data_IF_663559164382
#
_entry.id   IF_663559164382
#
_cell.length_a   1.000
_cell.length_b   1.000
_cell.length_c   1.000
_cell.angle_alpha   90.00
_cell.angle_beta   90.00
_cell.angle_gamma   90.00
#
_symmetry.space_group_name_H-M   'P 1'
#
loop_
_entity.id
_entity.type
_entity.pdbx_description
1 polymer ?
#
# COMPACT_ATOMS: atom_id res chain seq x y z
N UNK A 1 -42.50 3.56 1.45
CA UNK A 1 -41.81 2.60 0.99
C UNK A 1 -41.00 3.04 -0.35
N UNK A 2 -40.38 4.11 -0.40
CA UNK A 2 -39.97 4.82 -1.79
C UNK A 2 -38.67 3.83 -2.38
N UNK A 3 -38.37 3.13 -2.85
CA UNK A 3 -36.90 2.33 -3.39
C UNK A 3 -36.27 3.77 -4.05
N UNK A 4 -35.39 4.27 -3.25
CA UNK A 4 -34.45 5.04 -4.04
C UNK A 4 -33.40 3.89 -4.83
N UNK A 5 -34.23 4.31 -6.17
CA UNK A 5 -32.97 3.49 -7.10
C UNK A 5 -31.84 4.64 -7.18
N UNK A 6 -30.85 3.52 -7.02
CA UNK A 6 -29.29 4.06 -7.23
C UNK A 6 -29.30 4.53 -8.97
N UNK A 7 -30.54 4.98 -9.68
CA UNK A 7 -30.35 5.48 -11.05
C UNK A 7 -29.63 6.60 -11.26
N UNK A 8 -28.51 6.75 -11.47
CA UNK A 8 -27.52 8.00 -11.76
C UNK A 8 -26.40 7.98 -11.78
N UNK A 9 -25.64 6.64 -11.20
CA UNK A 9 -24.16 6.59 -11.26
C UNK A 9 -23.59 6.63 -12.98
N UNK A 10 -23.03 7.65 -12.84
CA UNK A 10 -22.39 8.34 -14.59
C UNK A 10 -21.14 7.53 -14.14
N UNK A 11 -21.06 6.58 -15.78
CA UNK A 11 -19.68 5.97 -15.58
C UNK A 11 -18.54 6.73 -15.68
N UNK A 12 -17.67 6.10 -14.95
CA UNK A 12 -16.24 7.20 -14.34
C UNK A 12 -15.94 7.54 -15.78
N UNK A 13 -15.63 6.76 -16.53
CA UNK A 13 -15.95 7.57 -18.04
C UNK A 13 -16.47 7.82 -19.49
N UNK A 14 -17.76 8.51 -18.84
CA UNK A 14 -18.65 9.71 -19.83
C UNK A 14 -17.60 10.76 -19.34
N UNK A 15 -16.89 11.30 -20.62
CA UNK A 15 -16.86 12.31 -21.25
C UNK A 15 -16.91 13.54 -20.12
N UNK A 16 -16.39 13.82 -18.88
CA UNK A 16 -17.13 14.87 -17.69
C UNK A 16 -15.96 16.57 -18.72
N UNK A 17 -16.94 17.10 -19.25
CA UNK A 17 -16.08 18.25 -19.94
C UNK A 17 -15.79 18.70 -19.14
N UNK A 18 -13.79 19.07 -19.16
CA UNK A 18 -13.04 20.01 -18.27
C UNK A 18 -12.68 18.42 -17.64
N UNK A 19 -12.65 17.19 -17.33
CA UNK A 19 -11.87 16.40 -16.21
C UNK A 19 -12.24 16.44 -14.87
N UNK A 20 -11.94 15.65 -14.36
CA UNK A 20 -11.69 15.09 -12.89
C UNK A 20 -11.22 16.12 -12.06
N UNK A 21 -11.87 16.61 -10.81
CA UNK A 21 -11.44 17.20 -9.78
C UNK A 21 -10.28 16.85 -9.18
N UNK A 22 -8.81 17.12 -8.56
CA UNK A 22 -8.44 17.22 -7.19
C UNK A 22 -9.15 16.83 -6.09
N UNK A 23 -9.08 15.67 -5.71
CA UNK A 23 -9.32 15.92 -4.38
C UNK A 23 -8.65 16.51 -2.96
N UNK A 24 -9.08 16.46 -1.62
CA UNK A 24 -8.57 17.54 -0.85
C UNK A 24 -7.25 16.45 -0.79
N UNK A 25 -7.11 15.62 -0.82
CA UNK A 25 -5.56 14.79 -0.61
C UNK A 25 -4.62 14.62 -1.64
N UNK A 26 -5.59 14.56 -2.80
CA UNK A 26 -4.52 14.67 -4.51
C UNK A 26 -3.92 15.95 -3.86
N UNK A 27 -4.17 17.02 -3.70
CA UNK A 27 -4.08 18.59 -3.77
C UNK A 27 -2.76 18.28 -2.69
N UNK A 28 -2.94 17.50 -1.46
CA UNK A 28 -1.95 17.26 0.02
C UNK A 28 -0.97 17.21 -0.91
N UNK A 29 -1.17 15.91 -1.58
CA UNK A 29 0.48 14.93 -2.53
C UNK A 29 0.43 15.81 -3.06
N UNK A 30 0.02 16.51 -4.30
CA UNK A 30 0.45 17.08 -5.63
C UNK A 30 1.14 18.35 -4.84
N UNK A 31 1.22 19.04 -3.64
CA UNK A 31 1.74 20.36 -3.31
C UNK A 31 2.77 19.67 -2.02
N UNK A 32 2.98 18.24 -1.92
CA UNK A 32 3.82 17.70 -1.33
C UNK A 32 4.82 17.58 -2.55
N UNK A 33 4.70 16.97 -3.55
CA UNK A 33 5.50 16.91 -4.60
C UNK A 33 5.92 17.80 -5.16
N UNK A 34 5.16 18.90 -5.19
CA UNK A 34 5.81 20.55 -5.18
C UNK A 34 6.90 20.65 -4.68
N UNK A 35 6.90 20.28 -3.85
CA UNK A 35 7.77 21.07 -2.40
C UNK A 35 8.91 20.54 -2.31
N UNK A 36 9.00 19.26 -3.50
CA UNK A 36 10.37 18.14 -3.25
C UNK A 36 10.17 17.83 -4.68
N UNK A 37 10.67 18.50 -5.94
CA UNK A 37 10.63 17.95 -7.35
C UNK A 37 11.95 17.15 -8.10
N UNK A 38 12.87 17.06 -7.31
CA UNK A 38 13.59 16.01 -7.58
C UNK A 38 13.39 14.57 -6.49
N UNK A 39 12.87 14.46 -5.56
CA UNK A 39 12.44 13.80 -4.64
C UNK A 39 11.14 12.37 -4.99
N UNK A 40 10.75 11.70 -5.31
CA UNK A 40 9.94 10.69 -5.10
C UNK A 40 8.99 10.75 -3.72
N UNK A 41 8.23 11.39 -3.60
CA UNK A 41 7.79 12.01 -2.52
C UNK A 41 6.69 10.51 -2.66
N UNK A 42 6.19 9.88 -3.27
CA UNK A 42 5.33 8.72 -2.98
C UNK A 42 5.12 7.95 -4.36
N UNK A 43 5.99 7.52 -4.63
CA UNK A 43 6.23 6.49 -5.77
C UNK A 43 6.14 5.20 -5.40
N UNK A 44 5.32 4.23 -5.19
CA UNK A 44 4.77 2.94 -5.07
C UNK A 44 4.37 1.85 -6.13
N UNK A 45 4.44 0.77 -5.80
CA UNK A 45 4.13 -0.48 -6.58
C UNK A 45 4.18 -1.78 -6.47
N UNK A 46 3.99 -2.83 -7.61
CA UNK A 46 4.07 -4.00 -6.70
C UNK A 46 4.96 -4.20 -8.22
N UNK A 47 5.60 -5.54 -7.91
CA UNK A 47 6.87 -6.35 -8.34
C UNK A 47 6.07 -7.43 -8.89
N UNK A 48 5.59 -8.22 -9.74
CA UNK A 48 4.82 -9.29 -10.35
C UNK A 48 5.95 -10.33 -10.62
N UNK A 49 5.87 -11.36 -10.40
CA UNK A 49 6.28 -12.36 -10.25
C UNK A 49 5.30 -13.14 -11.70
N UNK A 50 6.05 -13.93 -12.77
CA UNK A 50 5.35 -14.70 -14.02
C UNK A 50 5.41 -15.59 -14.44
N UNK A 51 4.60 -16.48 -14.73
CA UNK A 51 5.06 -17.80 -15.32
C UNK A 51 4.64 -17.90 -16.97
N UNK A 52 6.20 -17.54 -16.86
CA UNK A 52 6.11 -17.28 -18.98
C UNK A 52 7.50 -15.52 -18.52
N UNK A 53 7.64 -15.83 -19.52
CA UNK A 53 8.38 -14.25 -20.12
C UNK A 53 7.97 -13.49 -21.91
N UNK A 54 6.85 -12.72 -21.66
CA UNK A 54 6.51 -12.44 -22.62
C UNK A 54 7.25 -11.17 -22.89
N UNK A 55 7.11 -10.97 -23.86
CA UNK A 55 8.51 -9.94 -25.02
C UNK A 55 7.67 -8.02 -24.79
N UNK A 56 8.46 -7.10 -25.00
CA UNK A 56 8.32 -5.79 -24.63
C UNK A 56 7.04 -5.13 -25.72
N UNK A 57 6.86 -5.91 -26.90
CA UNK A 57 5.82 -5.57 -27.80
C UNK A 57 4.68 -6.46 -27.54
N UNK A 58 4.66 -7.30 -27.02
CA UNK A 58 3.48 -8.57 -26.79
C UNK A 58 2.85 -7.39 -24.97
N UNK A 59 3.60 -7.09 -24.47
CA UNK A 59 3.35 -6.03 -23.20
C UNK A 59 2.75 -4.61 -23.52
N UNK A 60 3.37 -4.12 -24.54
CA UNK A 60 2.84 -2.72 -25.06
C UNK A 60 1.22 -2.83 -25.96
N UNK A 61 1.21 -4.02 -26.58
CA UNK A 61 -0.37 -4.44 -27.04
C UNK A 61 -1.23 -4.61 -26.22
N UNK A 62 -0.99 -5.29 -25.45
CA UNK A 62 -1.49 -5.77 -24.49
C UNK A 62 -2.21 -4.20 -23.49
N UNK A 63 -1.16 -3.74 -23.09
CA UNK A 63 -1.54 -2.74 -22.36
C UNK A 63 -2.41 -1.46 -22.92
N UNK A 64 -1.90 -1.02 -24.59
CA UNK A 64 -2.89 -0.34 -25.40
C UNK A 64 -4.22 -0.71 -25.25
N UNK A 65 -4.56 -2.43 -25.25
CA UNK A 65 -5.89 -2.63 -25.96
C UNK A 65 -6.43 -2.33 -24.34
N UNK A 66 -6.08 -2.24 -22.93
CA UNK A 66 -6.33 -2.32 -21.95
C UNK A 66 -6.61 -0.56 -21.72
N UNK A 67 -5.86 0.04 -22.01
CA UNK A 67 -5.94 1.64 -21.88
C UNK A 67 -6.91 1.79 -22.95
N UNK A 68 -7.66 0.86 -24.16
CA UNK A 68 -8.72 1.69 -24.50
C UNK A 68 -10.03 1.50 -23.95
N UNK A 69 -10.04 -0.05 -23.27
CA UNK A 69 -10.98 -0.71 -22.58
C UNK A 69 -11.47 0.65 -21.49
N UNK A 70 -9.93 1.26 -20.38
CA UNK A 70 -9.95 1.75 -19.69
C UNK A 70 -9.52 3.11 -19.79
N UNK A 71 -10.26 4.36 -19.76
CA UNK A 71 -9.82 5.57 -20.57
C UNK A 71 -9.28 6.53 -19.10
N UNK A 72 -9.53 6.04 -18.27
CA UNK A 72 -9.30 6.41 -16.89
C UNK A 72 -7.28 6.14 -16.67
N UNK A 73 -6.93 5.16 -17.19
CA UNK A 73 -5.30 4.75 -17.63
C UNK A 73 -4.51 6.16 -18.96
N UNK A 74 -5.14 6.88 -19.30
CA UNK A 74 -4.87 8.01 -20.21
C UNK A 74 -4.86 9.64 -19.53
N UNK A 75 -5.33 9.17 -17.73
CA UNK A 75 -5.62 10.31 -16.85
C UNK A 75 -4.44 11.36 -16.78
N UNK A 76 -3.79 12.45 -17.19
CA UNK A 76 -2.87 13.16 -16.78
C UNK A 76 -3.34 14.92 -15.99
N UNK A 77 -2.32 15.24 -15.39
CA UNK A 77 -2.47 16.20 -14.58
C UNK A 77 -2.28 17.62 -15.48
N UNK A 78 -3.81 17.98 -15.81
CA UNK A 78 -3.82 19.47 -16.41
C UNK A 78 -3.81 20.75 -15.31
N UNK A 79 -3.02 21.73 -15.62
CA UNK A 79 -2.99 23.16 -15.08
C UNK A 79 -3.20 24.21 -16.13
N UNK A 80 -4.19 24.86 -15.78
CA UNK A 80 -4.81 25.90 -16.70
C UNK A 80 -4.91 27.21 -15.93
N UNK A 81 -3.86 28.10 -16.33
CA UNK A 81 -3.68 29.27 -15.31
C UNK A 81 -5.26 30.19 -14.75
N UNK A 82 -5.54 30.57 -13.54
CA UNK A 82 -6.01 30.56 -13.33
C UNK A 82 -7.36 29.96 -12.54
N UNK A 83 -7.17 28.55 -12.98
CA UNK A 83 -7.98 27.35 -12.64
C UNK A 83 -6.78 26.57 -12.05
N UNK A 84 -8.48 25.60 -10.88
CA UNK A 84 -7.95 24.80 -10.34
C UNK A 84 -7.22 23.57 -11.03
N UNK A 85 -5.88 22.72 -10.86
CA UNK A 85 -5.68 21.54 -11.60
C UNK A 85 -7.10 20.39 -11.77
N UNK A 86 -7.16 19.64 -12.61
CA UNK A 86 -7.92 18.44 -12.83
C UNK A 86 -7.29 17.56 -13.13
N UNK A 87 -7.29 16.31 -13.03
CA UNK A 87 -7.40 14.94 -14.10
C UNK A 87 -8.05 14.79 -15.43
N UNK A 88 -7.43 14.85 -16.45
CA UNK A 88 -7.84 15.38 -17.55
C UNK A 88 -7.49 13.78 -18.46
N UNK A 89 -8.63 13.26 -19.08
CA UNK A 89 -8.35 11.90 -19.61
C UNK A 89 -8.24 12.08 -21.39
N UNK A 90 -7.15 11.98 -21.89
CA UNK A 90 -6.31 12.68 -23.35
C UNK A 90 -7.24 11.42 -24.49
N UNK A 91 -7.61 9.98 -23.55
CA UNK A 91 -7.71 8.80 -24.55
C UNK A 91 -6.78 8.11 -24.94
N UNK A 92 -5.48 8.64 -25.25
CA UNK A 92 -4.29 8.62 -25.91
C UNK A 92 -3.12 8.15 -24.90
N UNK A 93 -2.20 7.14 -25.56
CA UNK A 93 -1.32 7.35 -24.64
C UNK A 93 0.36 6.71 -25.13
N UNK A 94 1.45 7.33 -25.53
CA UNK A 94 2.83 7.36 -25.56
C UNK A 94 2.89 5.68 -25.03
N UNK A 95 2.79 4.50 -25.47
CA UNK A 95 2.94 3.08 -24.65
C UNK A 95 4.42 3.18 -24.47
N UNK A 96 5.61 3.54 -25.37
CA UNK A 96 6.68 3.50 -25.42
C UNK A 96 7.48 4.04 -24.23
N UNK A 97 6.37 5.30 -23.49
CA UNK A 97 6.71 6.08 -21.99
C UNK A 97 6.30 5.56 -20.95
N UNK A 98 5.47 4.76 -21.17
CA UNK A 98 4.38 3.96 -20.30
C UNK A 98 5.19 2.46 -20.01
N UNK A 99 5.68 1.58 -20.99
CA UNK A 99 5.76 0.27 -20.63
C UNK A 99 7.19 0.26 -21.31
N UNK A 100 8.49 0.07 -20.66
CA UNK A 100 9.91 0.10 -20.64
C UNK A 100 10.13 -1.29 -20.46
N UNK A 101 11.53 -1.43 -21.06
CA UNK A 101 12.62 -2.69 -20.33
C UNK A 101 13.22 -2.34 -19.39
N UNK A 102 13.85 -2.72 -18.68
CA UNK A 102 15.04 -2.57 -17.89
C UNK A 102 15.92 -3.86 -17.37
N UNK A 103 16.96 -4.22 -17.94
CA UNK A 103 18.21 -5.35 -18.01
C UNK A 103 18.54 -5.13 -16.80
N UNK A 104 18.19 -6.82 -15.90
CA UNK A 104 18.82 -6.74 -15.10
C UNK A 104 20.69 -7.43 -15.54
N UNK A 105 21.63 -6.90 -14.31
CA UNK A 105 22.89 -7.49 -14.57
C UNK A 105 23.10 -9.44 -15.09
N UNK A 106 23.79 -9.94 -16.06
CA UNK A 106 24.26 -10.44 -15.97
C UNK A 106 24.65 -11.63 -14.79
N UNK A 107 23.72 -12.56 -14.53
CA UNK A 107 24.07 -13.50 -13.38
C UNK A 107 22.46 -12.72 -12.57
N UNK A 108 21.95 -12.04 -12.30
CA UNK A 108 21.22 -11.43 -11.70
C UNK A 108 20.71 -12.08 -10.53
N UNK A 109 20.79 -11.85 -9.43
CA UNK A 109 20.26 -12.36 -8.14
C UNK A 109 19.13 -11.57 -7.97
N UNK A 110 18.29 -12.28 -6.47
CA UNK A 110 17.14 -11.77 -6.26
C UNK A 110 17.68 -10.40 -5.36
N UNK A 111 19.02 -9.91 -5.17
CA UNK A 111 18.82 -8.84 -4.34
C UNK A 111 19.38 -7.88 -4.94
N UNK A 112 19.48 -8.54 -6.29
CA UNK A 112 19.65 -7.22 -7.97
C UNK A 112 18.71 -7.33 -8.22
N UNK A 113 17.81 -7.56 -8.24
CA UNK A 113 16.01 -7.42 -8.34
C UNK A 113 15.83 -6.61 -7.56
N UNK A 114 15.70 -6.79 -6.29
CA UNK A 114 15.16 -5.95 -5.16
C UNK A 114 15.78 -4.55 -5.41
N UNK A 115 17.10 -4.42 -5.67
CA UNK A 115 18.13 -2.94 -5.74
C UNK A 115 16.92 -2.50 -6.83
N UNK A 116 17.38 -3.10 -8.26
CA UNK A 116 16.41 -2.46 -9.03
C UNK A 116 14.94 -1.79 -8.86
N UNK A 117 14.32 -2.95 -8.41
CA UNK A 117 12.48 -2.43 -8.11
C UNK A 117 13.14 -1.05 -6.94
N UNK A 118 13.87 -1.03 -6.31
CA UNK A 118 14.30 -0.36 -5.12
C UNK A 118 14.55 1.82 -5.99
N UNK A 119 15.45 1.06 -6.70
CA UNK A 119 16.27 2.48 -7.27
C UNK A 119 15.00 2.77 -8.44
N UNK A 120 13.80 1.77 -8.84
CA UNK A 120 12.97 2.78 -10.01
C UNK A 120 12.20 3.38 -9.49
N UNK A 121 11.65 2.46 -7.88
CA UNK A 121 10.65 3.30 -6.84
C UNK A 121 11.31 4.73 -6.79
N UNK A 122 12.82 4.47 -6.85
CA UNK A 122 13.11 6.03 -6.30
C UNK A 122 13.19 7.13 -7.26
N UNK A 123 12.57 7.23 -8.19
CA UNK A 123 12.58 7.97 -9.34
C UNK A 123 11.16 8.56 -9.42
N UNK A 124 11.51 10.28 -9.25
CA UNK A 124 10.24 10.75 -9.84
C UNK A 124 9.47 10.38 -11.28
N UNK A 125 8.21 10.63 -10.84
CA UNK A 125 7.18 10.12 -11.96
C UNK A 125 6.44 11.28 -12.16
N UNK A 126 6.94 11.70 -13.44
CA UNK A 126 6.02 12.77 -14.47
C UNK A 126 4.75 12.76 -14.10
N UNK A 127 3.76 13.92 -14.05
CA UNK A 127 2.54 14.43 -13.84
C UNK A 127 1.61 15.02 -14.99
N UNK A 128 2.48 15.50 -16.04
CA UNK A 128 2.27 16.04 -17.54
C UNK A 128 1.70 14.58 -18.68
N UNK A 129 1.99 13.58 -18.36
CA UNK A 129 1.47 12.38 -18.55
C UNK A 129 0.80 11.35 -17.44
N UNK A 130 0.24 10.60 -17.74
CA UNK A 130 -0.51 9.50 -16.73
C UNK A 130 0.43 9.03 -16.06
N UNK A 131 0.81 9.14 -14.55
CA UNK A 131 1.09 8.69 -13.46
C UNK A 131 1.30 7.66 -13.24
N UNK A 132 1.73 6.84 -14.17
CA UNK A 132 2.09 5.00 -14.00
C UNK A 132 3.43 4.41 -14.93
N UNK A 133 3.54 3.57 -14.71
CA UNK A 133 4.70 2.81 -15.15
C UNK A 133 5.04 1.33 -15.33
N UNK A 134 4.99 0.78 -16.26
CA UNK A 134 5.24 -0.70 -16.62
C UNK A 134 6.52 -1.39 -16.90
N UNK A 135 7.51 -1.27 -15.73
CA UNK A 135 9.02 -1.94 -16.19
C UNK A 135 8.84 -2.88 -16.28
N UNK A 136 9.46 -3.57 -17.45
CA UNK A 136 9.93 -5.12 -17.26
C UNK A 136 11.47 -4.89 -17.43
N UNK A 137 11.60 -6.28 -16.45
CA UNK A 137 13.35 -6.20 -15.51
C UNK A 137 13.49 -7.85 -16.15
N UNK A 138 14.45 -7.80 -16.84
CA UNK A 138 14.82 -8.54 -17.81
C UNK A 138 16.29 -9.20 -17.28
N UNK A 139 16.43 -10.61 -17.10
CA UNK A 139 17.41 -11.17 -17.32
C UNK A 139 17.96 -11.72 -18.72
N UNK A 140 19.04 -11.27 -18.79
CA UNK A 140 19.59 -11.64 -19.86
C UNK A 140 19.80 -12.94 -20.03
N UNK A 141 20.84 -13.99 -19.04
CA UNK A 141 20.88 -15.49 -19.17
C UNK A 141 19.77 -16.00 -19.00
N UNK A 142 18.72 -15.77 -18.27
CA UNK A 142 17.89 -16.94 -18.00
C UNK A 142 16.17 -16.54 -18.78
N UNK A 143 16.47 -14.92 -19.76
CA UNK A 143 15.10 -14.99 -20.30
C UNK A 143 13.81 -14.53 -19.46
N UNK A 144 14.05 -14.77 -17.83
CA UNK A 144 13.13 -14.29 -17.11
C UNK A 144 12.46 -13.21 -17.02
N UNK A 145 11.27 -12.74 -17.15
CA UNK A 145 10.43 -11.45 -16.92
C UNK A 145 10.26 -11.05 -15.62
N UNK A 146 10.28 -10.14 -15.15
CA UNK A 146 9.47 -9.60 -13.74
C UNK A 146 8.62 -8.33 -14.08
N UNK A 147 7.90 -7.91 -14.02
CA UNK A 147 6.90 -6.58 -14.18
C UNK A 147 6.98 -5.98 -13.02
N UNK A 148 7.80 -4.73 -13.39
CA UNK A 148 7.41 -4.01 -11.84
C UNK A 148 6.26 -2.32 -12.47
N UNK A 149 5.25 -2.49 -11.88
CA UNK A 149 3.89 -1.74 -12.02
C UNK A 149 4.47 -1.05 -10.84
N UNK A 150 4.41 0.53 -11.23
CA UNK A 150 4.20 2.23 -10.31
C UNK A 150 3.68 3.00 -10.43
N UNK A 151 2.85 3.71 -9.55
CA UNK A 151 2.58 4.66 -9.97
C UNK A 151 2.45 5.68 -8.95
N UNK A 152 1.93 7.11 -9.20
CA UNK A 152 2.50 8.39 -8.30
C UNK A 152 1.04 8.32 -7.19
N UNK A 153 1.48 8.54 -5.72
CA UNK A 153 0.19 8.67 -4.81
C UNK A 153 -0.30 9.94 -5.28
N UNK A 154 0.06 10.77 -6.29
CA UNK A 154 -0.67 12.25 -6.76
C UNK A 154 -1.84 11.77 -7.32
N UNK A 155 -1.97 10.46 -8.33
CA UNK A 155 -3.11 10.17 -8.90
C UNK A 155 -3.83 9.01 -7.83
N UNK A 156 -3.38 8.13 -7.39
CA UNK A 156 -3.93 7.15 -6.61
C UNK A 156 -3.36 6.87 -5.64
N UNK A 157 -4.00 6.13 -4.40
CA UNK A 157 -4.07 5.57 -3.34
C UNK A 157 -3.49 4.20 -3.45
N UNK A 158 -2.53 3.66 -2.64
CA UNK A 158 -2.77 1.84 -2.78
C UNK A 158 -4.09 1.31 -2.89
N UNK A 159 -4.97 1.16 -2.62
CA UNK A 159 -6.53 0.50 -3.15
C UNK A 159 -6.65 0.81 -4.45
N UNK A 160 -6.50 1.98 -4.86
CA UNK A 160 -6.16 2.72 -6.30
C UNK A 160 -5.48 1.75 -7.14
N UNK A 161 -4.26 1.82 -6.85
CA UNK A 161 -3.46 1.16 -6.93
C UNK A 161 -3.75 -0.51 -7.80
N UNK A 162 -4.11 -1.11 -6.63
CA UNK A 162 -4.43 -2.63 -6.43
C UNK A 162 -5.68 -2.74 -7.91
N UNK A 163 -6.61 -1.72 -7.78
CA UNK A 163 -7.81 -1.45 -9.17
C UNK A 163 -7.24 -1.09 -10.21
N UNK A 164 -5.98 -0.11 -10.35
CA UNK A 164 -5.16 -0.33 -11.75
C UNK A 164 -4.57 -1.21 -12.40
N UNK A 165 -4.06 -2.20 -10.87
CA UNK A 165 -3.59 -3.30 -11.79
C UNK A 165 -4.33 -4.48 -12.00
N UNK A 166 -6.02 -4.51 -11.78
CA UNK A 166 -6.68 -5.42 -11.60
C UNK A 166 -7.23 -4.58 -13.64
N UNK A 167 -7.68 -3.79 -13.60
CA UNK A 167 -7.49 -3.01 -15.21
C UNK A 167 -6.69 -3.34 -16.14
N UNK A 168 -5.66 -3.38 -15.78
CA UNK A 168 -4.24 -3.35 -16.48
C UNK A 168 -3.81 -4.95 -16.93
N UNK A 169 -4.15 -5.69 -15.77
CA UNK A 169 -3.78 -7.10 -15.93
C UNK A 169 -4.55 -8.24 -15.29
N UNK A 170 -5.78 -7.46 -14.94
CA UNK A 170 -6.77 -8.78 -14.83
C UNK A 170 -7.90 -9.25 -15.68
N UNK A 171 -8.74 -9.78 -15.81
CA UNK A 171 -10.23 -10.09 -16.20
C UNK A 171 -11.18 -8.83 -16.92
N UNK A 172 -11.84 -9.33 -17.51
CA UNK A 172 -12.83 -7.97 -17.93
C UNK A 172 -13.87 -7.95 -16.80
N UNK A 173 -14.57 -9.08 -16.28
CA UNK A 173 -15.31 -9.20 -15.12
C UNK A 173 -14.55 -9.30 -13.91
N UNK A 174 -13.38 -9.71 -13.55
CA UNK A 174 -12.48 -8.45 -11.67
C UNK A 174 -12.37 -7.50 -12.40
N UNK A 175 -12.05 -6.65 -13.48
CA UNK A 175 -12.52 -5.42 -13.65
C UNK A 175 -13.47 -4.48 -13.17
N UNK A 176 -14.78 -4.93 -13.45
CA UNK A 176 -16.16 -4.37 -12.88
C UNK A 176 -16.55 -3.11 -13.62
N UNK A 177 -17.77 -2.75 -13.63
CA UNK A 177 -18.40 -1.49 -13.80
C UNK A 177 -17.60 -1.06 -12.47
N UNK A 178 -16.81 0.60 -13.13
CA UNK A 178 -16.20 1.52 -11.61
C UNK A 178 -17.06 2.66 -12.07
N UNK A 179 -17.66 2.85 -11.06
CA UNK A 179 -18.54 3.94 -10.70
C UNK A 179 -17.78 5.02 -10.92
N UNK A 180 -18.47 6.38 -11.18
CA UNK A 180 -17.69 7.44 -11.28
C UNK A 180 -17.54 8.19 -9.98
N UNK A 181 -16.58 9.16 -9.43
CA UNK A 181 -16.71 10.31 -8.98
C UNK A 181 -17.78 11.13 -8.04
N UNK A 182 -18.61 9.89 -7.73
CA UNK A 182 -19.51 10.58 -6.73
C UNK A 182 -18.91 11.06 -5.56
N UNK A 183 -18.02 11.80 -5.41
CA UNK A 183 -17.44 12.14 -4.48
C UNK A 183 -18.20 11.83 -3.35
N UNK A 184 -17.04 10.75 -2.25
CA UNK A 184 -17.49 9.88 -1.55
C UNK A 184 -18.37 10.88 -0.68
N UNK A 185 -19.85 10.79 -0.34
CA UNK A 185 -21.02 11.98 0.50
C UNK A 185 -20.43 11.10 1.27
N UNK A 186 -19.65 12.16 2.34
CA UNK A 186 -20.08 12.26 3.96
C UNK A 186 -20.79 11.41 4.48
N UNK A 187 -20.91 10.35 5.13
CA UNK A 187 -22.16 10.00 5.75
C UNK A 187 -22.82 11.02 6.73
N UNK A 188 -23.85 10.62 7.35
CA UNK A 188 -24.59 11.74 8.58
C UNK A 188 -23.37 11.31 9.46
N UNK A 189 -22.81 12.88 9.38
CA UNK A 189 -21.97 13.40 10.33
C UNK A 189 -23.01 13.82 11.48
N UNK A 190 -22.11 13.61 12.85
CA UNK A 190 -22.80 14.20 14.00
C UNK A 190 -22.10 15.12 14.64
N UNK A 191 -22.90 15.89 15.43
CA UNK A 191 -21.88 17.32 16.00
C UNK A 191 -20.87 16.43 17.01
N UNK A 192 -21.71 15.43 17.82
CA UNK A 192 -20.74 14.53 18.73
C UNK A 192 -18.96 13.69 18.11
N UNK A 193 -19.91 13.23 16.80
CA UNK A 193 -18.48 12.49 15.82
C UNK A 193 -17.51 13.39 15.06
N UNK A 194 -18.06 14.59 14.88
CA UNK A 194 -17.17 15.78 14.78
C UNK A 194 -15.91 16.22 15.90
N UNK A 195 -16.64 16.58 17.11
CA UNK A 195 -15.90 16.47 18.47
C UNK A 195 -15.01 15.36 18.28
N UNK A 196 -15.41 13.86 18.69
CA UNK A 196 -14.89 12.74 18.95
C UNK A 196 -13.66 12.26 18.35
N UNK A 197 -13.91 13.01 16.43
CA UNK A 197 -12.79 12.51 15.60
C UNK A 197 -11.68 13.32 15.98
N UNK A 198 -12.21 15.09 16.06
CA UNK A 198 -10.95 16.00 16.43
C UNK A 198 -9.73 16.02 17.51
N UNK A 199 -11.04 15.52 18.64
CA UNK A 199 -9.95 14.83 19.81
C UNK A 199 -8.95 13.76 19.61
N UNK A 200 -9.35 12.50 19.25
CA UNK A 200 -9.08 11.82 18.67
C UNK A 200 -7.76 12.07 17.93
N UNK A 201 -7.99 13.02 16.65
CA UNK A 201 -7.23 13.55 16.17
C UNK A 201 -5.74 13.99 16.47
N UNK A 202 -6.19 14.87 17.55
CA UNK A 202 -5.53 15.91 18.69
C UNK A 202 -4.46 14.74 19.61
N UNK A 203 -5.07 13.88 20.10
CA UNK A 203 -4.36 13.08 20.83
C UNK A 203 -3.68 12.39 20.29
N UNK A 204 -3.81 11.62 19.10
CA UNK A 204 -3.55 11.08 18.37
C UNK A 204 -1.89 11.49 17.78
N UNK A 205 -1.93 12.84 17.29
CA UNK A 205 -0.93 12.94 16.99
C UNK A 205 0.09 13.85 17.66
N UNK A 206 -0.19 14.23 19.04
CA UNK A 206 0.25 14.71 20.46
C UNK A 206 1.50 13.86 20.34
N UNK A 207 2.50 14.31 21.33
CA UNK A 207 3.81 13.83 21.69
C UNK A 207 4.54 12.98 20.39
N UNK A 208 6.15 13.03 20.78
CA UNK A 208 7.29 12.52 20.03
C UNK A 208 6.75 11.01 19.63
N UNK A 209 7.62 10.07 18.89
CA UNK A 209 7.76 8.71 18.70
C UNK A 209 9.02 8.62 19.05
N UNK A 210 8.85 7.21 20.25
CA UNK A 210 10.38 6.83 20.13
C UNK A 210 11.25 6.37 18.94
N UNK A 211 12.46 6.72 19.22
CA UNK A 211 13.50 6.49 18.14
C UNK A 211 14.04 4.78 18.02
N UNK A 212 14.36 4.55 17.12
CA UNK A 212 14.78 2.87 17.01
C UNK A 212 16.67 3.13 16.30
N UNK A 213 17.57 2.73 16.93
CA UNK A 213 19.17 2.54 17.23
C UNK A 213 19.62 2.32 15.89
N UNK A 214 18.90 1.57 14.57
CA UNK A 214 18.96 1.47 13.39
C UNK A 214 18.89 2.43 12.31
N UNK A 215 17.96 3.34 13.17
CA UNK A 215 17.40 4.67 12.34
C UNK A 215 18.07 5.70 12.32
N UNK A 216 18.94 5.84 13.52
CA UNK A 216 19.50 7.18 13.80
C UNK A 216 21.26 7.41 13.39
N UNK A 217 21.92 6.26 12.76
CA UNK A 217 23.05 6.45 11.91
C UNK A 217 23.21 7.32 10.58
N UNK A 218 24.06 7.32 10.43
CA UNK A 218 24.48 8.08 9.13
C UNK A 218 23.31 8.15 7.99
N UNK A 219 22.80 8.34 7.02
CA UNK A 219 22.27 8.19 6.30
C UNK A 219 22.86 7.06 5.06
N UNK A 220 22.54 5.91 5.29
CA UNK A 220 22.53 4.77 3.96
C UNK A 220 22.56 5.67 2.66
N UNK A 221 23.41 5.40 1.35
CA UNK A 221 23.11 5.90 0.19
C UNK A 221 22.12 4.95 -0.44
N UNK A 222 20.84 5.36 -0.55
CA UNK A 222 19.43 4.91 -0.67
C UNK A 222 18.63 3.85 0.26
N UNK A 223 17.75 3.31 -0.18
CA UNK A 223 16.78 2.33 0.85
C UNK A 223 16.89 0.95 -0.09
N UNK A 224 17.16 0.41 0.73
CA UNK A 224 16.76 -1.51 0.59
C UNK A 224 15.52 -2.05 0.67
N UNK A 225 15.35 -3.38 0.12
CA UNK A 225 13.90 -4.00 -0.05
C UNK A 225 13.71 -5.03 0.09
N UNK A 226 12.78 -5.88 1.01
CA UNK A 226 12.63 -7.22 1.38
C UNK A 226 11.18 -7.34 1.00
N UNK A 227 10.87 -8.74 0.72
CA UNK A 227 9.69 -9.30 0.91
C UNK A 227 9.05 -10.37 2.05
N UNK A 228 8.45 -11.15 2.35
CA UNK A 228 8.20 -12.06 3.32
C UNK A 228 6.64 -12.19 2.92
N UNK A 229 6.47 -13.44 2.76
CA UNK A 229 4.77 -13.90 2.37
C UNK A 229 4.36 -14.99 2.74
N UNK A 230 3.13 -14.89 3.46
CA UNK A 230 2.03 -15.62 3.79
C UNK A 230 0.84 -15.89 3.33
N UNK A 231 0.31 -16.98 3.53
CA UNK A 231 -1.35 -17.32 3.33
C UNK A 231 -1.83 -16.43 4.12
N UNK A 232 -2.74 -15.82 3.64
CA UNK A 232 -4.32 -14.79 4.33
C UNK A 232 -4.75 -15.54 5.55
N UNK A 233 -5.00 -16.93 5.33
CA UNK A 233 -5.92 -17.87 6.18
C UNK A 233 -5.22 -18.08 7.34
N UNK A 234 -3.50 -18.42 7.54
CA UNK A 234 -2.87 -18.33 8.83
C UNK A 234 -2.59 -16.60 9.54
N UNK A 235 -2.42 -15.96 8.75
CA UNK A 235 -3.44 -14.59 9.01
C UNK A 235 -4.41 -14.35 10.05
N UNK A 236 -5.29 -14.54 9.70
CA UNK A 236 -7.17 -15.10 9.79
C UNK A 236 -6.69 -16.04 11.55
N UNK A 237 -6.03 -16.74 11.46
CA UNK A 237 -6.40 -17.88 12.25
C UNK A 237 -5.65 -17.10 13.32
N UNK A 238 -4.38 -16.45 13.00
CA UNK A 238 -4.14 -15.94 14.39
C UNK A 238 -5.03 -15.12 14.89
N UNK A 239 -5.49 -14.10 14.29
CA UNK A 239 -6.27 -12.71 14.38
C UNK A 239 -7.84 -13.44 15.39
N UNK A 240 -7.97 -14.72 14.89
CA UNK A 240 -9.66 -15.48 15.61
C UNK A 240 -8.88 -15.80 17.00
N UNK A 241 -7.41 -16.32 17.38
CA UNK A 241 -7.21 -16.63 18.54
C UNK A 241 -7.48 -15.65 19.51
N UNK A 242 -7.01 -14.37 19.44
CA UNK A 242 -6.81 -13.75 20.00
C UNK A 242 -7.79 -12.43 19.85
N UNK A 243 -8.78 -12.80 19.13
CA UNK A 243 -10.36 -11.73 19.15
C UNK A 243 -9.81 -10.56 18.19
N UNK A 244 -8.47 -10.28 17.24
CA UNK A 244 -8.01 -9.33 16.42
C UNK A 244 -8.47 -9.45 14.96
N UNK A 245 -8.22 -8.60 13.99
CA UNK A 245 -8.38 -8.38 12.39
C UNK A 245 -6.77 -8.80 12.31
N UNK A 246 -7.05 -9.64 10.68
CA UNK A 246 -5.26 -9.58 10.01
C UNK A 246 -4.96 -8.65 9.97
N UNK A 247 -5.34 -6.86 10.23
CA UNK A 247 -4.80 -5.63 10.21
C UNK A 247 -3.89 -5.25 11.73
N UNK A 248 -4.56 -6.05 12.82
CA UNK A 248 -3.71 -5.98 14.25
C UNK A 248 -2.82 -7.19 14.15
N UNK A 249 -2.95 -8.08 13.58
CA UNK A 249 -1.87 -9.33 13.52
C UNK A 249 -0.87 -8.79 12.95
N UNK A 250 -0.66 -8.35 11.61
CA UNK A 250 0.28 -7.38 10.88
C UNK A 250 1.08 -6.52 11.74
N UNK A 251 -0.04 -5.56 12.55
CA UNK A 251 0.79 -4.18 13.64
C UNK A 251 1.37 -5.43 14.81
N UNK A 252 1.15 -5.94 15.54
CA UNK A 252 1.52 -6.64 16.71
C UNK A 252 2.86 -7.93 15.74
N UNK A 253 2.71 -8.56 14.94
CA UNK A 253 3.92 -8.61 14.00
C UNK A 253 4.90 -8.06 13.99
N UNK A 254 4.77 -6.46 13.63
CA UNK A 254 5.94 -5.29 13.19
C UNK A 254 6.00 -4.85 14.80
N UNK A 255 5.58 -4.54 15.76
CA UNK A 255 6.20 -4.95 17.35
C UNK A 255 7.31 -5.67 17.56
N UNK A 256 7.41 -7.00 17.16
CA UNK A 256 8.01 -7.92 17.71
C UNK A 256 9.16 -8.23 16.67
N UNK A 257 8.95 -8.11 15.72
CA UNK A 257 10.23 -7.73 14.24
C UNK A 257 11.06 -6.88 14.31
N UNK A 258 10.48 -5.50 14.91
CA UNK A 258 11.51 -4.18 15.21
C UNK A 258 11.69 -4.54 16.27
N UNK A 259 11.22 -4.98 17.70
CA UNK A 259 12.01 -4.96 18.77
C UNK A 259 13.02 -6.02 18.58
N UNK A 260 13.01 -7.03 17.45
CA UNK A 260 14.35 -8.10 17.25
C UNK A 260 14.84 -7.31 16.40
N UNK A 261 14.67 -6.58 15.68
CA UNK A 261 15.76 -6.08 14.43
C UNK A 261 16.66 -4.45 15.06
N UNK A 262 15.88 -3.84 16.13
CA UNK A 262 16.84 -2.95 16.48
C UNK A 262 16.12 -2.27 18.17
N UNK A 263 17.37 -2.10 18.96
CA UNK A 263 16.45 -1.22 20.73
C UNK A 263 16.28 -0.05 20.27
N UNK A 264 15.42 -0.06 20.89
CA UNK A 264 14.68 1.48 21.64
C UNK A 264 16.10 2.20 22.15
N UNK A 265 15.91 3.77 21.19
CA UNK A 265 16.99 4.38 22.09
C UNK A 265 16.52 5.43 23.48
N UNK A 266 14.92 5.45 23.30
CA UNK A 266 14.29 6.26 24.90
C UNK A 266 13.21 5.12 24.56
N UNK A 267 12.81 5.66 26.45
CA UNK A 267 11.28 4.93 26.87
C UNK A 267 10.23 5.48 26.00
N UNK A 268 10.10 6.10 24.79
CA UNK A 268 8.84 6.48 23.91
C UNK A 268 8.49 5.20 22.84
N UNK A 269 7.01 5.00 23.21
CA UNK A 269 6.64 4.00 22.66
C UNK A 269 7.19 4.64 20.98
N UNK A 270 7.23 3.54 20.06
CA UNK A 270 7.88 3.31 18.75
C UNK A 270 6.57 3.56 18.43
N UNK A 271 6.12 4.64 17.30
CA UNK A 271 4.82 4.67 16.42
C UNK A 271 4.88 4.09 15.20
N UNK A 272 3.83 3.90 14.70
CA UNK A 272 3.50 4.00 12.86
C UNK A 272 2.28 4.80 12.71
N UNK A 273 2.98 5.35 11.40
CA UNK A 273 1.85 6.49 10.91
C UNK A 273 0.62 5.17 10.20
N UNK A 274 -0.29 5.01 10.39
CA UNK A 274 -1.71 3.74 9.69
C UNK A 274 -2.11 4.08 8.74
N UNK A 275 -2.07 4.03 7.26
CA UNK A 275 -3.19 4.73 6.29
C UNK A 275 -4.59 3.73 6.46
N UNK A 276 -5.41 4.26 6.58
CA UNK A 276 -6.93 4.10 6.84
C UNK A 276 -8.02 4.14 5.88
N UNK A 277 -8.12 3.51 4.91
CA UNK A 277 -9.30 3.74 3.79
C UNK A 277 -10.11 4.81 4.18
N UNK A 278 -10.60 5.56 3.96
CA UNK A 278 -12.18 6.64 4.08
C UNK A 278 -12.70 5.87 3.41
N UNK A 279 -12.81 4.97 2.48
CA UNK A 279 -14.13 4.86 1.27
C UNK A 279 -15.17 3.63 2.43
N UNK A 280 -16.20 3.97 1.85
CA UNK A 280 -17.64 3.15 2.62
C UNK A 280 -17.73 1.59 1.10
N UNK A 281 -18.17 0.54 1.60
CA UNK A 281 -18.25 -0.77 1.04
C UNK A 281 -18.50 0.23 -0.83
N UNK A 282 -19.89 0.44 -0.82
CA UNK A 282 -19.91 1.20 -2.23
C UNK A 282 -18.98 1.86 -3.39
N UNK A 283 -18.00 2.65 -1.80
CA UNK A 283 -16.89 3.31 -3.00
C UNK A 283 -15.65 2.96 -2.78
N UNK A 284 -15.60 1.55 -2.46
CA UNK A 284 -14.40 0.93 -2.99
C UNK A 284 -14.32 0.98 -4.61
N UNK A 285 -14.63 1.18 -5.64
CA UNK A 285 -14.20 1.20 -6.46
C UNK A 285 -14.05 2.49 -7.34
N UNK A 286 -14.28 3.58 -6.43
CA UNK A 286 -13.75 4.69 -7.29
C UNK A 286 -12.05 5.34 -6.71
N UNK A 287 -11.63 5.51 -7.72
CA UNK A 287 -10.18 5.87 -7.94
C UNK A 287 -9.77 7.10 -7.11
N UNK A 288 -8.37 7.43 -7.31
CA UNK A 288 -8.41 8.55 -6.35
C UNK A 288 -7.53 8.77 -5.26
N UNK A 289 -7.46 9.37 -3.97
CA UNK A 289 -6.97 9.35 -2.57
C UNK A 289 -8.13 9.22 -1.87
N UNK A 290 -8.06 8.33 -0.93
CA UNK A 290 -9.46 8.32 0.05
C UNK A 290 -9.22 7.58 1.25
N UNK A 291 -7.90 8.36 1.76
CA UNK A 291 -7.53 7.78 2.89
C UNK A 291 -7.25 8.65 3.89
N UNK A 292 -7.46 8.05 5.50
CA UNK A 292 -6.33 9.21 6.93
C UNK A 292 -5.89 8.56 7.43
N UNK A 293 -4.87 9.23 7.49
CA UNK A 293 -3.55 8.96 8.65
C UNK A 293 -3.72 8.72 10.40
N UNK A 294 -3.85 7.49 11.02
CA UNK A 294 -3.65 7.55 12.44
C UNK A 294 -2.36 7.01 12.84
N UNK A 295 -2.13 7.70 14.12
CA UNK A 295 -0.79 6.90 14.79
C UNK A 295 -1.27 5.99 16.07
N UNK A 296 -0.24 4.75 15.85
CA UNK A 296 -0.46 3.36 16.62
C UNK A 296 0.86 3.24 17.14
N UNK A 297 1.09 3.46 18.37
CA UNK A 297 2.23 2.46 19.20
C UNK A 297 2.50 0.93 18.84
N UNK A 298 3.28 0.76 18.01
CA UNK A 298 3.57 -0.72 18.22
C UNK A 298 4.35 -1.31 19.78
N UNK A 299 4.01 -2.39 20.36
CA UNK A 299 4.00 -3.14 21.49
C UNK A 299 5.21 -3.73 21.40
N UNK A 300 6.39 -3.20 21.32
CA UNK A 300 7.94 -3.23 21.04
C UNK A 300 8.27 -3.77 22.88
N UNK A 301 7.89 -3.55 23.49
CA UNK A 301 8.17 -3.47 25.07
C UNK A 301 7.36 -4.84 25.94
N UNK A 302 6.27 -5.30 25.28
CA UNK A 302 5.31 -6.06 25.44
C UNK A 302 5.80 -7.62 25.07
N UNK A 303 5.99 -8.61 26.03
CA UNK A 303 6.29 -10.03 25.80
C UNK A 303 5.23 -10.96 25.79
N UNK A 304 4.08 -10.81 26.04
CA UNK A 304 3.01 -11.26 26.31
C UNK A 304 1.96 -11.04 24.78
N UNK A 305 1.66 -11.98 24.14
CA UNK A 305 1.00 -12.41 22.91
C UNK A 305 -0.38 -11.27 23.35
N UNK A 306 -1.40 -11.49 24.20
CA UNK A 306 -2.67 -11.00 24.66
C UNK A 306 -2.22 -9.54 24.97
N UNK A 307 -1.60 -9.50 25.59
CA UNK A 307 -1.35 -7.83 26.11
C UNK A 307 -0.69 -6.46 25.01
N UNK A 308 0.22 -7.63 23.83
CA UNK A 308 0.22 -6.83 22.60
C UNK A 308 -0.97 -6.86 21.53
N UNK A 309 -1.82 -7.93 21.86
CA UNK A 309 -2.52 -8.00 20.91
C UNK A 309 -3.75 -6.56 21.50
N UNK A 310 -4.20 -7.06 22.61
CA UNK A 310 -4.98 -5.66 23.53
C UNK A 310 -4.72 -4.52 23.50
N UNK A 311 -3.32 -4.24 23.58
CA UNK A 311 -2.95 -2.69 23.27
C UNK A 311 -3.20 -2.19 22.16
N UNK A 312 -2.61 -3.38 20.62
CA UNK A 312 -3.37 -2.62 19.00
C UNK A 312 -4.69 -2.57 19.14
N UNK A 313 -5.49 -3.36 19.22
CA UNK A 313 -6.88 -3.68 19.06
C UNK A 313 -7.31 -2.43 20.09
N UNK A 314 -7.22 -2.52 21.06
CA UNK A 314 -7.74 -1.03 21.67
C UNK A 314 -7.64 0.84 20.66
N UNK A 315 -6.58 0.80 19.93
CA UNK A 315 -5.97 1.53 19.37
C UNK A 315 -6.98 1.47 18.22
N UNK A 316 -6.58 0.51 17.24
CA UNK A 316 -7.05 0.36 15.90
C UNK A 316 -9.08 0.33 15.84
N UNK A 317 -9.21 0.05 16.69
CA UNK A 317 -10.82 -0.46 16.92
C UNK A 317 -11.71 0.77 16.89
N UNK A 318 -11.39 2.05 16.72
CA UNK A 318 -12.02 3.36 16.07
C UNK A 318 -12.44 3.30 14.15
N UNK A 319 -11.44 2.60 13.93
CA UNK A 319 -11.24 2.27 12.50
C UNK A 319 -11.77 1.38 11.71
N UNK A 320 -12.54 0.45 12.97
CA UNK A 320 -12.65 -1.25 11.91
C UNK A 320 -14.24 -1.09 11.21
N UNK A 321 -14.27 -1.90 10.52
CA UNK A 321 -15.90 -2.08 9.76
C UNK A 321 -16.30 -0.67 9.38
N UNK A 322 -15.59 0.28 8.51
CA UNK A 322 -15.85 1.41 7.90
C UNK A 322 -16.70 2.33 9.15
N UNK A 323 -16.52 2.30 9.66
CA UNK A 323 -16.69 3.16 10.92
C UNK A 323 -17.37 4.41 10.81
N UNK A 324 -18.27 5.45 11.33
CA UNK A 324 -18.11 6.67 11.54
C UNK A 324 -17.24 7.43 11.78
N UNK A 325 -15.83 6.97 12.66
CA UNK A 325 -14.85 7.44 12.55
C UNK A 325 -14.21 7.67 11.33
N UNK A 326 -13.87 7.01 10.54
CA UNK A 326 -12.97 7.12 9.66
C UNK A 326 -13.31 8.24 8.54
N UNK A 327 -14.48 8.41 8.80
CA UNK A 327 -15.50 9.79 7.80
C UNK A 327 -15.59 11.14 8.78
N UNK A 328 -15.35 10.58 9.95
CA UNK A 328 -15.33 12.13 10.88
C UNK A 328 -13.56 12.19 10.43
N UNK A 329 -12.68 11.38 10.85
CA UNK A 329 -11.63 12.11 10.60
C UNK A 329 -11.32 12.71 8.97
N UNK A 330 -11.65 11.86 8.19
CA UNK A 330 -11.27 12.75 6.83
C UNK A 330 -12.24 14.28 6.59
N UNK A 331 -13.92 14.34 7.13
CA UNK A 331 -14.09 15.66 7.25
C UNK A 331 -13.36 16.64 7.60
N UNK A 332 -12.62 16.46 8.73
CA UNK A 332 -11.26 17.26 9.41
C UNK A 332 -10.22 17.23 8.17
N UNK A 333 -9.53 16.58 7.76
CA UNK A 333 -8.50 15.67 6.65
C UNK A 333 -9.12 17.06 5.99
N UNK A 334 -10.01 17.00 5.05
CA UNK A 334 -10.35 17.52 3.98
C UNK A 334 -10.60 18.79 4.22
N UNK A 335 -10.50 19.62 5.17
CA UNK A 335 -10.69 20.89 5.53
C UNK A 335 -9.60 21.68 6.10
N UNK A 336 -8.85 20.65 6.29
CA UNK A 336 -7.28 21.54 6.57
C UNK A 336 -6.78 21.49 5.12
N UNK A 337 -6.09 23.19 5.31
CA UNK A 337 -5.52 24.01 4.30
C UNK A 337 -4.52 23.15 4.15
N UNK A 338 -3.88 22.97 2.24
CA UNK A 338 -2.63 22.25 2.18
C UNK A 338 -1.60 22.44 2.68
N UNK A 339 -1.46 23.69 3.13
CA UNK A 339 -0.32 24.62 3.55
C UNK A 339 -0.17 24.21 5.10
N UNK A 340 -1.14 23.58 5.96
CA UNK A 340 -1.30 23.42 7.38
C UNK A 340 -1.48 21.99 7.02
N UNK A 341 -1.68 20.97 6.09
CA UNK A 341 -1.44 19.69 5.97
C UNK A 341 0.45 19.43 5.88
N UNK A 342 0.19 20.20 4.99
CA UNK A 342 1.99 19.89 4.89
C UNK A 342 3.45 20.04 6.20
N UNK A 343 2.92 20.83 7.04
CA UNK A 343 2.83 21.47 8.24
C UNK A 343 2.93 19.80 9.42
N UNK A 344 1.10 19.61 9.20
CA UNK A 344 0.72 18.44 10.13
C UNK A 344 0.98 16.83 10.18
N UNK A 345 0.71 17.07 8.71
CA UNK A 345 0.89 15.40 8.29
C UNK A 345 2.28 15.15 7.07
N UNK A 346 3.01 16.45 6.94
CA UNK A 346 4.14 16.55 6.65
C UNK A 346 5.32 15.96 7.68
N UNK A 347 4.96 16.87 9.03
CA UNK A 347 5.33 16.49 10.12
C UNK A 347 5.39 15.33 10.63
N UNK A 348 4.03 14.72 9.92
CA UNK A 348 4.14 13.17 10.59
C UNK A 348 4.63 11.99 9.88
N UNK A 349 5.55 12.39 9.04
CA UNK A 349 6.15 11.72 8.73
C UNK A 349 7.78 12.07 8.71
N UNK A 350 8.09 12.74 9.80
CA UNK A 350 9.56 12.69 10.23
C UNK A 350 9.38 12.14 11.84
N UNK A 351 10.82 11.18 11.69
CA UNK A 351 11.09 10.53 12.59
C UNK A 351 10.74 10.25 14.11
N UNK A 352 10.73 12.06 14.51
CA UNK A 352 10.06 11.98 15.71
C UNK A 352 8.95 11.80 16.01
N UNK A 353 7.65 11.57 14.68
CA UNK A 353 6.18 11.73 14.49
C UNK A 353 5.64 9.97 14.47
N UNK A 354 6.97 9.33 14.01
CA UNK A 354 6.69 8.22 13.65
C UNK A 354 7.88 7.59 13.20
N UNK A 355 8.27 6.04 13.62
CA UNK A 355 9.46 5.43 13.30
C UNK A 355 9.01 4.67 12.24
N UNK A 356 7.96 4.23 12.06
CA UNK A 356 7.22 3.10 11.11
C UNK A 356 6.00 3.74 9.80
N UNK A 357 5.76 3.56 9.17
CA UNK A 357 4.52 3.85 8.03
C UNK A 357 4.27 2.55 7.65
N UNK A 358 3.04 1.85 8.25
CA UNK A 358 2.58 1.01 7.62
C UNK A 358 1.25 1.17 7.17
N UNK A 359 0.46 0.48 5.50
CA UNK A 359 -0.53 0.24 4.95
C UNK A 359 -0.76 -1.05 5.22
N UNK A 360 -2.10 -1.13 5.00
CA UNK A 360 -2.63 -2.72 4.55
C UNK A 360 -3.34 -2.52 3.30
N UNK A 361 -2.95 -3.06 1.89
CA UNK A 361 -4.20 -2.92 1.22
C UNK A 361 -4.76 -4.54 0.90
N UNK A 362 -4.53 -5.51 1.61
CA UNK A 362 -4.70 -7.00 0.97
C UNK A 362 -4.31 -7.29 -0.21
N UNK A 363 -4.56 -8.31 -0.26
CA UNK A 363 -4.19 -9.16 -1.75
C UNK A 363 -5.49 -8.68 -2.79
N UNK A 364 -4.18 -8.68 -3.62
CA UNK A 364 -5.02 -8.05 -5.09
C UNK A 364 -6.15 -9.54 -5.53
N UNK A 365 -6.97 -9.36 -5.82
CA UNK A 365 -8.28 -10.39 -6.19
C UNK A 365 -7.33 -10.93 -7.75
N UNK A 366 -7.51 -11.98 -7.91
CA UNK A 366 -6.51 -12.77 -8.54
C UNK A 366 -7.89 -13.37 -9.81
N UNK A 367 -7.22 -14.13 -10.86
CA UNK A 367 -6.44 -13.71 -11.46
C UNK A 367 -5.85 -13.16 -12.31
N UNK A 368 -4.57 -12.54 -12.46
CA UNK A 368 -3.41 -11.71 -13.15
C UNK A 368 -2.63 -12.25 -14.37
N UNK A 369 -2.79 -11.63 -15.36
CA UNK A 369 -1.86 -12.38 -16.33
C UNK A 369 -1.39 -11.17 -17.10
N UNK A 370 0.02 -11.09 -17.42
CA UNK A 370 0.81 -9.57 -18.24
C UNK A 370 0.75 -10.47 -19.65
N UNK A 371 0.29 -10.09 -20.77
CA UNK A 371 0.35 -10.70 -21.71
C UNK A 371 -0.27 -11.92 -22.10
N UNK A 372 -1.02 -12.27 -21.40
CA UNK A 372 -1.29 -13.76 -21.45
C UNK A 372 -0.62 -14.68 -20.16
N UNK A 373 0.60 -14.21 -20.10
CA UNK A 373 1.43 -15.30 -18.84
C UNK A 373 0.86 -14.69 -17.70
N UNK A 374 0.57 -15.76 -16.87
CA UNK A 374 -0.34 -15.80 -15.48
C UNK A 374 1.41 -15.27 -14.41
N UNK A 375 0.61 -14.31 -13.82
CA UNK A 375 1.01 -13.70 -12.46
C UNK A 375 0.88 -15.00 -11.38
N UNK A 376 2.07 -15.33 -10.93
CA UNK A 376 1.95 -16.32 -9.76
C UNK A 376 2.01 -15.50 -8.61
N UNK A 377 2.61 -14.09 -8.21
CA UNK A 377 2.67 -13.32 -7.14
C UNK A 377 2.89 -11.80 -7.51
N UNK A 378 2.27 -11.29 -6.38
CA UNK A 378 2.31 -9.71 -6.46
C UNK A 378 3.25 -9.20 -5.14
N UNK A 379 4.51 -8.87 -5.25
CA UNK A 379 4.98 -8.08 -4.09
C UNK A 379 5.02 -6.73 -4.07
N UNK A 380 4.29 -5.80 -2.50
CA UNK A 380 4.60 -4.38 -3.00
C UNK A 380 5.60 -4.14 -2.74
N UNK A 381 6.00 -2.95 -3.17
CA UNK A 381 7.07 -1.68 -3.65
C UNK A 381 6.74 -0.30 -3.07
N UNK A 382 6.91 -0.57 -1.39
CA UNK A 382 6.40 0.64 -0.33
C UNK A 382 7.39 1.78 -0.90
N UNK A 383 7.05 3.20 -1.10
CA UNK A 383 7.33 4.00 -1.68
C UNK A 383 9.02 4.40 -0.77
N UNK A 384 9.99 4.63 -1.51
CA UNK A 384 11.08 5.14 -0.93
C UNK A 384 11.46 6.57 -1.02
N UNK A 385 11.67 6.92 0.23
CA UNK A 385 11.47 8.09 0.82
C UNK A 385 13.20 8.59 1.20
N UNK A 386 13.85 9.42 0.24
CA UNK A 386 14.75 9.87 0.62
C UNK A 386 14.89 11.04 1.39
N UNK A 387 15.95 11.21 2.29
CA UNK A 387 16.07 11.94 3.31
C UNK A 387 15.37 11.64 4.31
N UNK A 388 14.75 10.57 4.39
CA UNK A 388 13.55 10.17 5.61
C UNK A 388 14.17 8.95 6.19
N UNK A 389 14.54 8.58 7.46
CA UNK A 389 15.03 7.59 8.27
C UNK A 389 14.08 7.07 8.58
N UNK A 390 12.67 6.23 8.02
CA UNK A 390 11.59 5.41 8.43
C UNK A 390 11.56 4.09 7.68
N UNK A 391 10.95 3.30 8.42
CA UNK A 391 10.67 1.75 7.95
C UNK A 391 9.08 2.16 7.38
N UNK A 392 8.89 1.92 5.54
CA UNK A 392 7.71 1.97 4.95
C UNK A 392 7.37 0.50 4.74
N UNK A 393 6.61 -0.03 5.25
CA UNK A 393 5.77 -1.43 5.07
C UNK A 393 4.78 -0.99 4.54
N UNK A 394 4.38 -2.33 3.34
CA UNK A 394 3.46 -2.52 2.86
C UNK A 394 2.42 -3.65 2.77
N UNK A 395 1.71 -4.73 3.59
CA UNK A 395 0.77 -5.78 3.36
C UNK A 395 0.15 -5.30 2.06
N UNK A 396 0.11 -6.53 1.10
CA UNK A 396 -0.37 -6.93 -0.16
C UNK A 396 -0.76 -7.80 -0.57
N UNK A 397 -0.11 -8.57 -2.05
CA UNK A 397 -0.28 -9.87 -2.47
C UNK A 397 -1.19 -10.03 -3.41
N UNK A 398 -1.59 -11.62 -3.89
CA UNK A 398 -1.99 -11.63 -5.01
C UNK A 398 -3.03 -12.81 -4.26
N UNK A 399 -4.35 -12.88 -4.38
CA UNK A 399 -5.23 -13.89 -4.19
C UNK A 399 -5.37 -14.34 -2.72
N UNK A 400 -5.01 -15.72 -2.36
CA UNK A 400 -5.09 -16.15 -1.28
C UNK A 400 -3.40 -15.92 -0.21
N UNK A 401 -2.52 -15.37 -0.91
CA UNK A 401 -1.41 -14.92 -0.27
C UNK A 401 -1.16 -13.39 -0.11
N UNK A 402 -0.65 -12.98 1.37
CA UNK A 402 -0.40 -11.91 1.37
C UNK A 402 1.03 -11.85 1.81
N UNK A 403 1.69 -10.98 0.75
CA UNK A 403 3.05 -10.27 1.04
C UNK A 403 3.45 -8.75 1.77
N UNK A 404 3.91 -9.11 3.13
CA UNK A 404 4.68 -7.26 3.63
C UNK A 404 5.73 -7.12 2.58
N UNK A 405 5.93 -5.95 2.02
CA UNK A 405 7.14 -5.24 1.42
C UNK A 405 7.54 -4.29 2.48
N UNK A 406 9.27 -4.37 2.28
CA UNK A 406 9.49 -3.37 3.49
C UNK A 406 10.59 -2.58 2.48
N UNK A 407 10.33 -1.33 2.92
CA UNK A 407 11.58 -0.49 2.27
C UNK A 407 12.19 0.03 3.46
N UNK A 408 13.42 -0.08 3.87
CA UNK A 408 14.47 0.04 5.02
C UNK A 408 15.60 1.40 4.40
N UNK A 409 15.76 2.50 4.92
CA UNK A 409 16.49 3.29 4.70
C UNK A 409 18.38 2.52 5.58
N UNK A 410 18.38 1.37 5.44
CA UNK A 410 19.83 0.60 5.74
C UNK A 410 19.59 -0.72 4.79
N UNK A 411 21.08 -1.09 4.52
CA UNK A 411 20.82 -2.33 3.92
C UNK A 411 20.32 -3.63 4.39
N UNK A 412 19.15 -3.47 5.50
CA UNK A 412 18.83 -4.78 6.07
C UNK A 412 16.84 -5.04 6.12
N UNK A 413 16.86 -4.39 5.17
CA UNK A 413 15.11 -4.57 5.00
C UNK A 413 14.88 -6.27 4.49
N UNK A 414 15.80 -7.10 3.79
CA UNK A 414 15.47 -8.76 3.94
C UNK A 414 15.29 -9.25 5.28
N UNK A 415 16.13 -8.79 5.96
CA UNK A 415 16.39 -9.18 7.64
C UNK A 415 14.66 -8.87 8.48
N UNK A 416 14.59 -7.44 8.19
CA UNK A 416 13.27 -7.03 9.03
C UNK A 416 11.91 -8.20 8.34
N UNK A 417 12.27 -8.26 6.84
CA UNK A 417 10.82 -9.39 6.74
C UNK A 417 11.55 -10.42 7.10
N UNK A 418 12.00 -11.11 6.88
CA UNK A 418 12.38 -12.73 7.75
C UNK A 418 11.95 -12.23 9.25
N UNK A 419 12.21 -11.38 9.95
CA UNK A 419 11.76 -11.34 11.31
C UNK A 419 10.30 -10.82 11.48
N UNK A 420 9.69 -10.24 10.59
CA UNK A 420 8.13 -10.09 10.92
C UNK A 420 7.67 -11.35 10.84
N UNK A 421 7.79 -12.35 9.77
CA UNK A 421 7.42 -13.61 9.65
C UNK A 421 7.68 -14.62 10.28
N UNK A 422 8.92 -14.69 11.12
CA UNK A 422 9.51 -14.96 12.28
C UNK A 422 8.13 -14.73 13.34
N UNK A 423 8.34 -13.80 13.50
CA UNK A 423 7.21 -12.87 14.30
C UNK A 423 5.66 -14.19 13.97
N UNK A 424 5.17 -13.89 13.33
CA UNK A 424 3.68 -14.60 13.24
C UNK A 424 3.77 -16.16 13.48
N UNK A 425 4.77 -16.43 13.18
CA UNK A 425 5.05 -17.90 13.07
C UNK A 425 5.17 -18.26 15.04
N UNK A 426 5.73 -17.44 15.48
CA UNK A 426 5.59 -17.13 17.24
C UNK A 426 4.44 -16.83 17.68
N UNK A 427 3.60 -16.36 16.90
CA UNK A 427 2.34 -15.96 17.59
C UNK A 427 1.36 -17.01 17.16
N UNK A 428 1.47 -18.11 15.82
CA UNK A 428 0.42 -19.33 15.64
C UNK A 428 1.49 -20.46 16.74
N UNK A 429 2.61 -20.25 17.04
CA UNK A 429 2.74 -21.39 17.97
C UNK A 429 1.95 -20.81 19.70
N UNK A 430 2.34 -19.67 20.19
CA UNK A 430 1.39 -19.28 21.40
C UNK A 430 0.31 -19.39 21.32
N UNK A 431 -0.43 -19.69 20.52
CA UNK A 431 -1.57 -20.21 19.87
C UNK A 431 -2.22 -21.37 19.92
N UNK A 432 -1.32 -21.81 19.72
CA UNK A 432 -1.60 -23.53 19.50
C UNK A 432 -2.02 -23.97 18.41
N UNK A 433 -1.94 -22.96 16.97
CA UNK A 433 -2.08 -22.93 15.74
C UNK A 433 -1.28 -23.85 14.96
N UNK A 434 -1.27 -25.33 14.62
CA UNK A 434 0.05 -26.51 13.98
C UNK A 434 -0.15 -25.68 12.31
N UNK A 435 1.26 -25.50 11.81
CA UNK A 435 0.52 -25.51 10.65
C UNK A 435 0.26 -26.36 9.76
N UNK A 436 -0.40 -26.36 8.46
CA UNK A 436 -0.85 -27.37 7.47
C UNK A 436 0.20 -28.22 7.25
N UNK A 437 1.53 -27.65 7.16
CA UNK A 437 2.81 -28.55 6.69
C UNK A 437 2.89 -29.67 7.29
N UNK A 438 2.93 -29.00 8.79
CA UNK A 438 3.80 -30.14 10.33
C UNK A 438 2.38 -30.97 10.47
N UNK A 439 0.96 -30.53 9.54
CA UNK A 439 -0.29 -31.56 10.41
C UNK A 439 0.02 -32.49 9.25
N UNK A 440 0.41 -32.33 8.20
CA UNK A 440 0.31 -33.37 6.84
C UNK A 440 1.66 -34.24 7.32
N UNK A 441 2.73 -33.45 7.95
CA UNK A 441 4.03 -34.86 8.46
C UNK A 441 3.55 -35.28 9.10
N UNK A 442 2.74 -34.81 10.48
CA UNK A 442 2.34 -35.55 11.73
C UNK A 442 1.40 -36.55 11.23
N UNK A 443 0.37 -36.24 10.25
CA UNK A 443 -0.27 -37.17 9.58
C UNK A 443 0.04 -38.94 8.50
N UNK A 444 1.19 -38.46 8.40
CA UNK A 444 2.23 -39.20 7.70
C UNK A 444 2.98 -40.18 8.60
N UNK A 445 3.12 -39.89 10.02
CA UNK A 445 4.43 -40.74 10.90
C UNK A 445 2.69 -41.13 11.28
N UNK A 446 1.46 -40.60 11.89
CA UNK A 446 0.81 -41.49 12.21
C UNK A 446 0.11 -42.97 11.58
N UNK A 447 -0.11 -42.60 9.99
CA UNK A 447 -0.55 -43.26 9.34
C UNK A 447 0.84 -44.55 8.97
N UNK A 448 2.24 -44.27 9.46
CA UNK A 448 3.37 -45.19 9.15
C UNK A 448 3.84 -45.58 10.16
N UNK A 449 3.05 -45.64 11.25
CA UNK A 449 2.62 -46.01 13.08
C UNK A 449 2.00 -47.37 12.84
N UNK A 450 0.54 -46.79 11.93
CA UNK A 450 -0.41 -47.70 12.20
C UNK A 450 -0.40 -49.09 11.25
N UNK A 451 0.91 -49.16 10.61
CA UNK A 451 1.44 -50.03 9.29
C UNK A 451 2.05 -51.00 10.04
#
# INVERSE_FOLDING_TARGET
MRSDSIDGAEPLYGAYPGGRRLSPMDRYMLDFQRAYPTRPVSVSGYLLRMSGSPDLDEVRAAVLDRVRAFPVLTERLVTRRGRAPRWEADGEIDVTRHVREYPLPAGATEDDLRATAGRLSGMVMPLDRPAWEVGLLTSPDTGDVHVLFRSSHVWVDGLSQNRVLTFLFGDEAAAGATTGPAWMRTGKLTPGGLVSAARRQATTWAGPSGALAALTGPAADGHSMGWASIEVDRLRAVGQAYGASVNDVYLVGMGGALAAWSSPLDQLPVRTVLSVSARRPAERSILGNAFVATRVALPLELTSPGERFEQVCRQTAPYKGGSSASLSDRFWSDRVPSRFGRRTIGGGQELRKAAVNTTNLGPIPGPLAVAGAPVTAAMPVPPAREGRRQVVVTLGGLGRTATAGFTVPAPRAAELARLWLAEIEGLERAAGIVPAADQAAAALVADSASR
#
